data_IF_319284785408
#
_entry.id   IF_319284785408
#
_cell.length_a   1.000
_cell.length_b   1.000
_cell.length_c   1.000
_cell.angle_alpha   90.00
_cell.angle_beta   90.00
_cell.angle_gamma   90.00
#
_symmetry.space_group_name_H-M   'P 1'
#
loop_
_entity.id
_entity.type
_entity.pdbx_description
1 polymer ?
#
# COMPACT_ATOMS: atom_id res chain seq x y z
N UNK A 1 11.43 2.82 5.22
CA UNK A 1 10.24 3.30 3.71
C UNK A 1 11.59 3.65 2.27
N UNK A 2 12.23 3.71 1.96
CA UNK A 2 13.03 4.09 1.09
C UNK A 2 12.95 3.18 -0.22
N UNK A 3 13.05 1.83 0.15
CA UNK A 3 12.85 0.59 -0.88
C UNK A 3 11.48 0.74 -1.71
N UNK A 4 10.27 0.89 -0.49
CA UNK A 4 9.24 1.01 -0.77
C UNK A 4 8.60 2.01 -1.38
N UNK A 5 9.21 3.77 -1.21
CA UNK A 5 8.54 4.54 -2.37
C UNK A 5 9.44 4.15 -3.55
N UNK A 6 10.73 3.78 -3.60
CA UNK A 6 10.81 3.41 -5.44
C UNK A 6 9.78 2.14 -5.36
N UNK A 7 9.66 1.20 -4.99
CA UNK A 7 8.44 0.43 -5.41
C UNK A 7 6.93 1.16 -6.04
N UNK A 8 6.58 2.17 -5.18
CA UNK A 8 5.69 3.20 -5.35
C UNK A 8 5.75 3.47 -6.76
N UNK A 9 7.21 4.53 -6.94
CA UNK A 9 7.02 5.05 -8.03
C UNK A 9 7.56 4.25 -9.02
N UNK A 10 8.33 2.93 -9.36
CA UNK A 10 7.77 2.45 -10.14
C UNK A 10 6.60 1.75 -10.70
N UNK A 11 5.67 1.32 -9.63
CA UNK A 11 4.15 0.96 -9.80
C UNK A 11 3.72 1.89 -10.93
N UNK A 12 3.77 2.97 -10.35
CA UNK A 12 3.08 4.54 -9.80
C UNK A 12 3.23 5.09 -11.85
N UNK A 13 4.27 5.20 -11.63
CA UNK A 13 4.77 6.15 -12.76
C UNK A 13 5.27 5.47 -14.02
N UNK A 14 5.82 4.17 -13.66
CA UNK A 14 6.28 3.66 -14.71
C UNK A 14 5.63 1.92 -15.12
N UNK A 15 4.53 1.75 -14.39
CA UNK A 15 3.26 0.67 -14.49
C UNK A 15 4.67 -0.94 -14.00
N UNK A 16 5.34 -0.47 -13.62
CA UNK A 16 6.65 -1.50 -13.02
C UNK A 16 5.66 -2.22 -11.94
N UNK A 17 5.51 -3.45 -11.75
CA UNK A 17 4.47 -4.15 -10.79
C UNK A 17 4.74 -4.94 -9.76
N UNK A 18 6.13 -5.39 -10.69
CA UNK A 18 6.76 -6.74 -10.13
C UNK A 18 8.01 -6.49 -9.41
N UNK A 19 8.46 -6.64 -8.13
CA UNK A 19 9.55 -6.58 -7.43
C UNK A 19 10.15 -7.99 -7.63
N UNK A 20 11.79 -8.60 -8.05
CA UNK A 20 12.37 -9.49 -7.83
C UNK A 20 13.51 -9.31 -6.40
N UNK A 21 13.48 -10.03 -5.46
CA UNK A 21 14.50 -9.49 -4.33
C UNK A 21 15.76 -10.35 -5.17
N UNK A 22 16.58 -10.27 -3.90
CA UNK A 22 18.14 -10.94 -4.01
C UNK A 22 18.47 -12.85 -4.38
N UNK A 23 17.15 -12.89 -3.63
CA UNK A 23 16.68 -14.38 -3.85
C UNK A 23 15.76 -14.98 -4.58
N UNK A 24 15.65 -14.61 -5.65
CA UNK A 24 14.72 -14.58 -6.62
C UNK A 24 13.11 -14.56 -6.63
N UNK A 25 12.67 -14.29 -5.23
CA UNK A 25 11.48 -13.84 -5.26
C UNK A 25 10.77 -12.82 -5.69
N UNK A 26 9.63 -13.25 -6.36
CA UNK A 26 8.66 -12.17 -6.46
C UNK A 26 7.85 -11.17 -6.18
N UNK A 27 7.59 -10.39 -6.12
CA UNK A 27 6.64 -9.65 -5.02
C UNK A 27 5.67 -8.24 -5.84
N UNK A 28 4.38 -8.37 -5.62
CA UNK A 28 3.99 -7.59 -6.58
C UNK A 28 3.68 -6.37 -5.98
N UNK A 29 4.31 -5.35 -6.49
CA UNK A 29 4.18 -3.70 -6.30
C UNK A 29 2.95 -3.03 -6.27
N UNK A 30 2.05 -3.46 -5.54
CA UNK A 30 0.94 -3.09 -4.83
C UNK A 30 0.32 -2.82 -3.68
N UNK A 31 -0.73 -1.80 -3.43
CA UNK A 31 -1.23 -1.08 -2.50
C UNK A 31 -1.04 -2.76 -0.78
N UNK A 32 -1.62 -3.65 -1.59
CA UNK A 32 -2.17 -4.99 -0.63
C UNK A 32 -0.72 -5.18 -0.07
N UNK A 33 0.15 -5.36 -0.79
CA UNK A 33 1.42 -5.87 -0.34
C UNK A 33 2.36 -5.29 0.62
N UNK A 34 2.79 -3.92 0.10
CA UNK A 34 2.62 -2.51 1.03
C UNK A 34 2.13 -2.94 2.72
N UNK A 35 0.96 -3.18 2.42
CA UNK A 35 -0.18 -3.34 3.70
C UNK A 35 0.29 -4.39 4.62
N UNK A 36 0.50 -5.77 3.83
CA UNK A 36 0.49 -6.86 4.13
C UNK A 36 1.62 -6.72 5.74
N UNK A 37 2.57 -6.08 5.38
CA UNK A 37 4.14 -6.11 6.31
C UNK A 37 3.99 -4.52 6.96
N UNK A 38 3.86 -3.60 6.88
CA UNK A 38 3.79 -2.08 6.87
C UNK A 38 2.42 -1.63 7.43
N UNK A 39 1.04 -2.37 7.49
CA UNK A 39 0.35 -1.90 8.42
C UNK A 39 0.38 -1.84 9.89
N UNK A 40 0.07 -0.84 10.18
CA UNK A 40 -0.06 -0.46 11.87
C UNK A 40 -1.39 -0.49 11.89
N UNK A 41 -2.20 -1.53 12.87
CA UNK A 41 -3.17 -0.89 12.91
C UNK A 41 -3.52 0.05 14.34
N UNK A 42 -2.94 0.32 15.10
CA UNK A 42 -2.71 1.82 15.94
C UNK A 42 -2.38 2.87 15.78
N UNK A 43 -1.75 2.70 14.09
CA UNK A 43 -1.44 3.98 13.54
C UNK A 43 -3.02 5.27 12.99
N UNK A 44 -2.86 6.07 13.55
CA UNK A 44 -4.01 7.28 13.19
C UNK A 44 -4.01 7.49 11.54
N UNK A 45 -5.02 7.23 11.22
CA UNK A 45 -5.59 7.11 9.43
C UNK A 45 -4.91 8.55 8.57
N UNK A 46 -4.51 9.48 9.41
CA UNK A 46 -3.72 10.98 8.78
C UNK A 46 -2.29 11.11 8.93
N UNK A 47 -1.68 9.76 9.41
CA UNK A 47 -0.10 9.39 9.21
C UNK A 47 -0.04 8.76 8.01
N UNK A 48 -0.69 7.50 7.81
CA UNK A 48 -0.39 6.71 6.54
C UNK A 48 -0.07 7.17 5.48
N UNK A 49 0.76 6.93 4.62
CA UNK A 49 1.35 6.97 3.42
C UNK A 49 -0.21 7.27 1.90
N UNK A 50 -1.27 6.84 2.06
CA UNK A 50 -2.05 6.32 1.55
C UNK A 50 -2.78 8.16 1.69
N UNK A 51 -2.72 8.61 2.69
CA UNK A 51 -3.50 10.37 2.66
C UNK A 51 -2.89 11.18 2.11
N UNK A 52 -1.40 10.92 1.41
CA UNK A 52 -0.83 11.91 0.33
C UNK A 52 -1.32 11.37 -0.89
N UNK A 53 -1.56 10.76 -1.13
CA UNK A 53 -2.24 10.51 -2.78
C UNK A 53 -3.60 10.66 -2.65
N UNK A 54 -4.41 10.38 -1.83
CA UNK A 54 -6.07 10.70 -1.55
C UNK A 54 -6.07 12.47 -1.30
N UNK A 55 -4.87 13.01 -0.85
CA UNK A 55 -5.45 14.10 -0.88
C UNK A 55 -5.37 15.51 -2.20
N UNK A 56 -4.05 14.82 -2.55
CA UNK A 56 -3.35 15.08 -3.76
C UNK A 56 -4.39 14.69 -5.03
N UNK A 57 -5.28 13.73 -4.94
CA UNK A 57 -6.56 13.54 -5.71
C UNK A 57 -7.71 14.03 -5.50
N UNK A 58 -7.94 14.60 -4.52
CA UNK A 58 -9.16 15.01 -4.10
C UNK A 58 -10.31 14.20 -3.56
N UNK A 59 -9.83 12.52 -3.50
CA UNK A 59 -10.88 11.60 -3.03
C UNK A 59 -10.77 11.33 -1.64
N UNK A 60 -12.00 11.35 -1.34
CA UNK A 60 -11.50 10.85 -0.03
C UNK A 60 -12.56 9.17 0.35
N UNK A 61 -11.91 8.23 0.03
CA UNK A 61 -11.89 6.92 0.18
C UNK A 61 -12.36 6.30 1.97
N UNK A 62 -13.76 5.86 2.46
CA UNK A 62 -12.98 5.15 3.65
C UNK A 62 -12.22 4.15 2.89
N UNK A 63 -11.07 3.43 3.77
CA UNK A 63 -9.58 3.01 3.58
C UNK A 63 -10.23 1.72 3.75
N UNK A 64 -11.21 1.22 4.13
CA UNK A 64 -11.97 0.01 4.42
C UNK A 64 -13.00 -0.69 3.35
N UNK A 65 -13.42 0.34 2.93
CA UNK A 65 -14.40 0.57 1.88
C UNK A 65 -13.60 -0.35 0.25
N UNK A 66 -12.58 -0.20 0.24
CA UNK A 66 -11.56 -0.76 -0.83
C UNK A 66 -10.38 -1.49 -0.32
N UNK A 67 -9.91 -1.87 0.92
CA UNK A 67 -8.88 -2.36 1.67
C UNK A 67 -9.08 -3.32 2.66
N UNK A 68 -10.38 -4.36 2.19
CA UNK A 68 -10.66 -5.16 2.79
C UNK A 68 -9.28 -6.52 2.59
N UNK A 69 -8.62 -6.02 4.27
CA UNK A 69 -7.47 -7.18 5.09
C UNK A 69 -8.84 -8.41 4.71
N UNK A 70 -8.12 -9.73 4.67
CA UNK A 70 -8.72 -11.05 4.60
C UNK A 70 -9.43 -11.11 6.14
N UNK A 71 -10.98 -11.65 5.74
CA UNK A 71 -12.14 -11.26 7.02
C UNK A 71 -11.39 -12.13 8.01
N UNK A 72 -11.26 -11.14 9.28
CA UNK A 72 -11.65 -11.68 10.48
C UNK A 72 -12.41 -10.98 11.77
N UNK A 73 -13.07 -9.75 11.78
CA UNK A 73 -13.98 -9.57 12.38
C UNK A 73 -15.08 -8.69 12.16
N UNK A 74 -15.77 -8.83 11.65
CA UNK A 74 -17.16 -8.49 11.80
C UNK A 74 -18.07 -9.94 11.98
N UNK A 75 -18.94 -9.81 13.29
CA UNK A 75 -19.94 -9.99 14.00
C UNK A 75 -20.41 -9.50 14.95
#
# INVERSE_FOLDING_TARGET
>A
MILLNQWRDEAVRNGKRVYINSQGKSFENNLQTCLNCHYDPASKTSEQFCVSCHDHTAVNPNCWMCHILPKGSAQ
#
